data_IF_199992973943
#
_entry.id   IF_199992973943
#
_cell.length_a   1.000
_cell.length_b   1.000
_cell.length_c   1.000
_cell.angle_alpha   90.00
_cell.angle_beta   90.00
_cell.angle_gamma   90.00
#
_symmetry.space_group_name_H-M   'P 1'
#
loop_
_entity.id
_entity.type
_entity.pdbx_description
1 polymer ?
#
# COMPACT_ATOMS: atom_id res chain seq x y z
N UNK A 1 20.24 23.86 44.07
CA UNK A 1 20.27 22.50 44.28
C UNK A 1 19.30 22.24 45.12
N UNK A 2 18.44 21.12 45.38
CA UNK A 2 17.63 20.24 45.93
C UNK A 2 18.77 19.95 47.38
N UNK A 3 17.58 19.81 48.92
CA UNK A 3 18.42 19.10 49.47
C UNK A 3 17.58 18.44 50.36
N UNK A 4 18.19 17.03 50.69
CA UNK A 4 17.62 15.38 50.81
C UNK A 4 17.99 15.49 52.56
N UNK A 5 17.11 15.23 53.28
CA UNK A 5 17.42 15.28 54.85
C UNK A 5 16.24 14.16 55.28
N UNK A 6 17.53 12.63 55.54
CA UNK A 6 16.47 11.72 56.47
C UNK A 6 16.86 11.83 58.11
N UNK A 7 15.98 11.99 59.21
CA UNK A 7 16.01 11.40 60.38
C UNK A 7 15.30 10.30 60.57
N UNK A 8 15.80 10.15 61.85
CA UNK A 8 15.58 8.76 62.65
C UNK A 8 15.97 7.51 61.81
N UNK A 9 17.32 7.49 61.28
CA UNK A 9 17.65 6.69 60.20
C UNK A 9 18.59 5.48 61.22
N UNK A 10 18.01 4.46 60.88
CA UNK A 10 18.43 2.94 62.06
C UNK A 10 19.78 2.73 62.16
N UNK A 11 20.08 2.41 63.08
CA UNK A 11 21.46 2.62 63.86
C UNK A 11 22.55 1.50 63.04
N UNK A 12 21.91 0.11 62.86
CA UNK A 12 22.86 -0.85 61.55
C UNK A 12 22.78 -0.29 60.38
N UNK A 13 21.69 0.26 59.84
CA UNK A 13 21.76 0.91 58.42
C UNK A 13 22.79 2.50 58.49
N UNK A 14 22.97 3.33 59.52
CA UNK A 14 24.08 4.08 59.86
C UNK A 14 25.47 3.74 59.49
N UNK A 15 25.70 3.04 60.42
CA UNK A 15 26.73 2.07 60.48
C UNK A 15 27.35 1.48 59.34
N UNK A 16 26.35 0.98 58.66
CA UNK A 16 27.06 0.36 57.26
C UNK A 16 26.98 1.29 56.55
N UNK A 17 26.41 2.50 56.44
CA UNK A 17 26.88 4.13 55.29
C UNK A 17 28.37 4.33 55.96
N UNK A 18 28.54 4.53 57.07
CA UNK A 18 29.90 5.05 58.06
C UNK A 18 31.35 4.12 57.29
N UNK A 19 30.88 2.43 57.43
CA UNK A 19 31.57 1.66 57.39
C UNK A 19 32.08 1.51 55.46
N UNK A 20 30.94 1.75 54.77
CA UNK A 20 31.19 1.95 53.16
C UNK A 20 31.66 3.31 52.86
N UNK A 21 31.28 4.46 54.11
CA UNK A 21 32.11 5.53 53.46
C UNK A 21 33.22 5.50 53.56
N UNK A 22 34.31 4.78 54.76
CA UNK A 22 35.54 4.88 54.98
C UNK A 22 36.13 4.23 54.59
N UNK A 23 35.30 2.99 53.63
CA UNK A 23 36.17 1.83 52.81
C UNK A 23 36.09 2.52 51.36
N UNK A 24 35.48 3.78 50.54
CA UNK A 24 35.44 4.44 49.61
C UNK A 24 36.19 5.71 49.75
N UNK A 25 36.76 5.89 50.68
CA UNK A 25 37.59 7.00 51.26
C UNK A 25 36.37 8.75 50.94
N UNK A 26 35.24 8.28 51.11
CA UNK A 26 34.46 9.89 51.18
C UNK A 26 33.63 10.38 52.14
N UNK A 27 33.32 11.46 52.65
CA UNK A 27 32.51 11.53 53.26
C UNK A 27 31.11 11.14 53.63
N UNK A 28 30.69 11.01 54.74
CA UNK A 28 29.56 9.79 54.94
C UNK A 28 28.11 10.78 53.52
N UNK A 29 27.86 12.04 53.52
CA UNK A 29 27.04 12.68 52.90
C UNK A 29 27.44 12.38 51.59
N UNK A 30 28.76 12.05 51.01
CA UNK A 30 28.92 11.85 49.54
C UNK A 30 28.75 10.17 49.54
N UNK A 31 29.14 9.58 49.86
CA UNK A 31 28.66 7.90 50.07
C UNK A 31 26.72 7.69 50.01
N UNK A 32 25.97 8.36 50.72
CA UNK A 32 24.42 8.56 50.67
C UNK A 32 24.35 9.00 49.15
N UNK A 33 24.92 10.11 48.94
CA UNK A 33 24.75 10.88 47.77
C UNK A 33 24.88 9.80 46.85
N UNK A 34 26.18 8.75 46.66
CA UNK A 34 26.35 8.10 45.60
C UNK A 34 25.47 6.84 45.33
N UNK A 35 25.04 6.39 46.80
CA UNK A 35 24.03 5.49 47.29
C UNK A 35 22.32 5.67 46.39
N UNK A 36 21.88 6.94 46.58
CA UNK A 36 20.68 7.35 46.34
C UNK A 36 20.89 7.68 44.58
N UNK A 37 22.20 7.76 43.95
CA UNK A 37 22.25 7.80 42.52
C UNK A 37 22.53 6.54 41.51
N UNK A 38 22.98 5.61 42.59
CA UNK A 38 22.73 4.22 41.98
C UNK A 38 21.19 3.65 42.29
N UNK A 39 20.77 3.95 43.09
CA UNK A 39 19.92 3.66 43.27
C UNK A 39 18.53 4.30 42.74
N UNK A 40 18.40 5.58 42.72
CA UNK A 40 17.85 6.25 41.73
C UNK A 40 18.01 6.51 40.12
N UNK A 41 18.84 6.41 39.80
CA UNK A 41 19.86 6.37 38.91
C UNK A 41 18.54 5.49 37.40
N UNK A 42 17.87 5.72 36.65
CA UNK A 42 17.24 4.90 35.46
C UNK A 42 18.43 4.24 35.09
N UNK A 43 17.90 3.43 35.58
CA UNK A 43 18.82 2.37 34.99
C UNK A 43 18.47 2.64 33.41
N UNK A 44 19.51 2.98 32.65
CA UNK A 44 19.80 3.32 31.09
C UNK A 44 20.09 1.58 30.76
N UNK A 45 18.95 1.25 30.75
CA UNK A 45 18.91 -0.34 29.60
C UNK A 45 19.72 -0.12 28.59
N UNK A 46 20.86 -0.33 28.50
CA UNK A 46 21.51 -0.51 27.17
C UNK A 46 20.61 -1.70 26.42
N UNK A 47 20.10 -1.12 25.79
CA UNK A 47 18.99 -1.91 24.88
C UNK A 47 19.79 -3.36 24.61
N UNK A 48 19.81 -4.07 24.45
CA UNK A 48 20.89 -5.00 23.90
C UNK A 48 21.34 -5.08 22.67
N UNK A 49 22.24 -4.94 21.88
CA UNK A 49 22.90 -4.40 20.95
C UNK A 49 22.44 -5.63 20.11
N UNK A 50 21.45 -5.54 19.50
CA UNK A 50 20.41 -6.40 18.41
C UNK A 50 21.57 -6.39 17.40
N UNK A 51 21.87 -8.02 16.98
CA UNK A 51 22.71 -8.89 15.97
C UNK A 51 21.76 -8.19 14.77
N UNK A 52 22.27 -8.38 13.65
CA UNK A 52 21.37 -7.87 11.87
C UNK A 52 19.98 -8.71 11.58
N UNK A 53 20.58 -10.27 12.61
CA UNK A 53 19.68 -10.81 12.36
C UNK A 53 17.98 -10.51 12.97
N UNK A 54 18.65 -10.34 14.27
CA UNK A 54 17.59 -10.19 15.07
C UNK A 54 16.20 -8.66 14.66
N UNK A 55 17.56 -7.88 13.98
CA UNK A 55 17.02 -6.72 13.30
C UNK A 55 16.05 -6.74 12.27
N UNK A 56 16.65 -7.78 11.72
CA UNK A 56 15.88 -8.06 10.14
C UNK A 56 14.68 -8.65 10.52
N UNK A 57 14.83 -9.82 11.37
CA UNK A 57 13.38 -10.39 11.95
C UNK A 57 12.66 -9.32 12.28
N UNK A 58 12.88 -8.48 13.80
CA UNK A 58 11.93 -7.68 13.56
C UNK A 58 11.40 -6.74 13.06
N UNK A 59 12.06 -6.09 12.04
CA UNK A 59 11.94 -5.41 11.13
C UNK A 59 10.64 -5.90 10.05
N UNK A 60 10.89 -7.00 9.22
CA UNK A 60 10.35 -8.30 9.14
C UNK A 60 8.99 -8.32 9.40
N UNK A 61 8.83 -8.55 10.75
CA UNK A 61 7.68 -8.80 11.51
C UNK A 61 6.83 -7.86 11.90
N UNK A 62 7.84 -6.35 11.54
CA UNK A 62 6.74 -5.15 11.56
C UNK A 62 6.01 -4.62 10.37
N UNK A 63 6.41 -5.39 9.19
CA UNK A 63 5.52 -5.22 8.27
C UNK A 63 5.02 -6.11 8.06
N UNK A 64 4.82 -7.01 8.29
CA UNK A 64 3.66 -8.35 8.16
C UNK A 64 2.63 -7.79 9.16
N UNK A 65 2.95 -7.81 10.05
CA UNK A 65 2.05 -6.74 11.44
C UNK A 65 1.01 -5.73 10.12
N UNK A 66 2.13 -5.11 10.03
CA UNK A 66 1.60 -3.59 9.08
C UNK A 66 0.97 -4.43 7.98
N UNK A 67 1.22 -4.86 7.17
CA UNK A 67 0.68 -5.56 6.10
C UNK A 67 -0.88 -6.08 6.67
N UNK A 68 -0.84 -7.04 7.40
CA UNK A 68 -2.56 -7.66 7.71
C UNK A 68 -3.38 -6.78 8.34
N UNK A 69 -2.81 -5.78 9.23
CA UNK A 69 -3.50 -4.55 9.95
C UNK A 69 -4.20 -3.92 8.53
N UNK A 70 -3.40 -3.34 7.25
CA UNK A 70 -3.85 -2.77 6.51
C UNK A 70 -4.84 -3.51 5.42
N UNK A 71 -4.75 -4.66 5.75
CA UNK A 71 -6.00 -6.04 4.45
C UNK A 71 -6.93 -5.27 5.52
N UNK A 72 -7.10 -5.41 6.91
CA UNK A 72 -8.23 -5.23 7.51
C UNK A 72 -9.04 -4.13 7.41
N UNK A 73 -8.26 -3.12 7.32
CA UNK A 73 -8.22 -1.75 7.25
C UNK A 73 -9.06 -1.50 6.09
N UNK A 74 -8.44 -1.90 5.14
CA UNK A 74 -9.26 -1.82 3.27
C UNK A 74 -10.17 -2.94 3.30
N UNK A 75 -10.97 -3.55 4.05
CA UNK A 75 -11.81 -4.27 4.25
C UNK A 75 -11.78 -5.09 2.91
N UNK A 76 -10.21 -5.73 2.82
CA UNK A 76 -10.06 -6.70 2.15
C UNK A 76 -11.04 -8.02 2.04
N UNK A 77 -11.53 -8.73 3.87
CA UNK A 77 -12.23 -9.59 3.05
C UNK A 77 -13.74 -9.20 2.93
N UNK A 78 -14.08 -7.80 2.57
CA UNK A 78 -15.84 -7.30 2.48
C UNK A 78 -16.09 -7.73 3.85
N UNK A 79 -15.67 -7.74 4.73
CA UNK A 79 -16.21 -8.16 5.79
C UNK A 79 -18.10 -6.94 6.25
N UNK A 80 -18.62 -7.28 6.85
CA UNK A 80 -19.81 -5.72 7.19
C UNK A 80 -19.04 -5.46 8.76
N UNK A 81 -18.55 -6.21 9.46
CA UNK A 81 -17.87 -5.77 10.66
C UNK A 81 -16.21 -4.89 10.64
N UNK A 82 -16.22 -3.85 10.54
CA UNK A 82 -15.00 -2.88 11.05
C UNK A 82 -14.17 -3.42 12.63
N UNK A 83 -12.92 -4.13 12.00
CA UNK A 83 -12.19 -4.22 12.86
C UNK A 83 -11.20 -3.34 12.44
N UNK A 84 -10.33 -2.69 12.95
CA UNK A 84 -9.05 -1.82 12.80
C UNK A 84 -7.63 -2.16 12.83
N UNK A 85 -7.93 -3.51 13.41
CA UNK A 85 -6.32 -4.51 13.65
C UNK A 85 -6.62 -5.53 13.57
N UNK A 86 -5.58 -6.48 12.81
CA UNK A 86 -5.96 -8.04 12.80
C UNK A 86 -5.57 -8.42 14.23
N UNK A 87 -6.84 -8.75 15.03
CA UNK A 87 -7.28 -9.75 16.30
C UNK A 87 -6.85 -11.34 15.76
N UNK A 88 -6.80 -12.01 16.91
CA UNK A 88 -6.79 -13.95 17.06
C UNK A 88 -7.99 -13.81 15.68
N UNK A 89 -9.14 -14.01 15.56
CA UNK A 89 -9.62 -14.24 14.68
C UNK A 89 -9.47 -14.08 13.34
N UNK A 90 -8.98 -12.86 13.15
CA UNK A 90 -8.63 -12.81 11.27
C UNK A 90 -7.03 -13.30 11.25
N UNK A 91 -6.29 -13.07 12.43
CA UNK A 91 -5.20 -14.34 12.07
C UNK A 91 -5.26 -15.82 11.96
N UNK A 92 -6.47 -16.24 12.63
CA UNK A 92 -6.80 -17.85 12.01
C UNK A 92 -7.23 -17.99 10.74
N UNK A 93 -7.82 -16.67 10.26
CA UNK A 93 -8.56 -16.91 9.18
C UNK A 93 -7.32 -16.63 7.67
N UNK A 94 -6.36 -15.68 7.86
CA UNK A 94 -5.09 -15.72 7.49
C UNK A 94 -4.05 -16.83 7.47
N UNK A 95 -3.75 -17.52 8.22
CA UNK A 95 -2.75 -18.53 8.46
C UNK A 95 -4.05 -19.73 7.75
N UNK A 96 -4.95 -19.48 8.08
CA UNK A 96 -5.50 -20.60 6.95
C UNK A 96 -5.49 -20.75 5.54
N UNK A 97 -5.92 -19.51 4.61
CA UNK A 97 -5.85 -19.05 3.63
C UNK A 97 -4.47 -19.33 3.44
N UNK A 98 -3.33 -19.56 3.78
CA UNK A 98 -1.68 -19.48 4.11
C UNK A 98 -1.16 -20.51 4.04
N UNK A 99 -1.96 -21.85 4.21
CA UNK A 99 -1.93 -23.08 4.58
C UNK A 99 -0.54 -23.24 5.49
N UNK A 100 -0.68 -21.82 6.88
CA UNK A 100 0.36 -22.13 7.72
C UNK A 100 -0.68 -22.05 9.26
N UNK A 101 0.55 -21.95 10.62
CA UNK A 101 -0.12 -21.75 12.10
C UNK A 101 -0.24 -20.44 12.10
N UNK A 102 -1.45 -20.23 12.96
CA UNK A 102 -1.50 -18.77 13.28
C UNK A 102 -0.52 -18.29 14.49
N UNK A 103 -0.20 -19.61 15.23
CA UNK A 103 1.02 -18.93 16.22
C UNK A 103 2.34 -18.91 15.49
N UNK A 104 2.57 -19.18 14.38
CA UNK A 104 3.90 -19.05 13.53
C UNK A 104 3.78 -17.74 13.40
N UNK A 105 2.45 -17.27 12.96
CA UNK A 105 2.59 -15.68 12.11
C UNK A 105 2.51 -14.97 13.28
N UNK A 106 2.21 -15.46 14.34
CA UNK A 106 2.63 -14.49 15.57
C UNK A 106 3.71 -14.14 16.03
N UNK A 107 4.46 -15.50 15.98
CA UNK A 107 6.09 -15.48 16.54
C UNK A 107 6.76 -15.04 15.69
N UNK A 108 6.74 -14.47 14.23
CA UNK A 108 7.12 -13.89 12.70
C UNK A 108 6.86 -12.87 13.72
N UNK A 109 5.49 -11.71 13.63
CA UNK A 109 4.98 -10.64 13.49
C UNK A 109 5.79 -10.03 14.98
N UNK A 110 5.91 -10.77 16.26
CA UNK A 110 6.91 -10.34 17.36
C UNK A 110 8.36 -10.34 16.89
N UNK A 111 8.77 -10.69 15.69
CA UNK A 111 10.34 -11.49 15.57
C UNK A 111 11.00 -12.17 16.55
N UNK A 112 10.19 -13.27 16.67
CA UNK A 112 10.88 -13.95 17.65
C UNK A 112 11.19 -15.40 16.47
N UNK A 113 10.57 -15.61 15.11
CA UNK A 113 10.66 -15.98 13.93
C UNK A 113 10.78 -15.57 12.82
N UNK A 114 11.59 -16.52 11.82
CA UNK A 114 12.20 -15.88 10.96
C UNK A 114 11.10 -16.42 9.58
N UNK A 115 10.07 -15.31 8.67
CA UNK A 115 10.07 -15.18 7.81
C UNK A 115 10.56 -16.00 7.07
N UNK A 116 9.91 -17.54 6.57
CA UNK A 116 10.45 -18.61 5.34
C UNK A 116 10.08 -17.70 3.51
N UNK A 117 11.24 -17.42 2.96
CA UNK A 117 10.61 -16.92 1.61
C UNK A 117 9.28 -17.69 0.90
N UNK A 118 9.31 -19.37 0.63
CA UNK A 118 8.00 -19.23 0.55
C UNK A 118 6.80 -19.03 1.14
N UNK A 119 6.55 -18.87 2.92
CA UNK A 119 6.09 -17.76 3.61
C UNK A 119 5.60 -16.39 2.43
N UNK A 120 6.36 -15.89 2.59
CA UNK A 120 6.89 -14.52 1.96
C UNK A 120 6.28 -14.16 0.75
N UNK A 121 6.55 -15.34 -0.42
CA UNK A 121 6.13 -15.27 -1.48
C UNK A 121 4.03 -15.54 -1.66
N UNK A 122 4.21 -16.67 -0.92
CA UNK A 122 2.85 -17.45 -0.54
C UNK A 122 2.00 -15.81 -0.13
N UNK A 123 2.58 -15.29 1.12
CA UNK A 123 1.55 -14.07 1.36
C UNK A 123 1.52 -12.99 -0.01
N UNK A 124 2.60 -12.74 -0.87
CA UNK A 124 2.47 -11.63 -1.87
C UNK A 124 1.47 -12.26 -3.08
N UNK A 125 1.74 -13.08 -3.03
CA UNK A 125 0.46 -13.40 -4.24
C UNK A 125 -0.65 -13.80 -3.14
N UNK A 126 -1.02 -14.07 -2.31
CA UNK A 126 -2.35 -14.10 -1.95
C UNK A 126 -3.58 -12.73 -1.73
N UNK A 127 -2.11 -11.85 -1.29
CA UNK A 127 -2.84 -10.24 -0.63
C UNK A 127 -2.19 -9.50 -1.58
N UNK A 128 -1.55 -9.69 -3.59
CA UNK A 128 -1.35 -8.63 -3.91
C UNK A 128 -0.24 -7.59 -3.41
N UNK A 129 0.54 -8.51 -2.90
CA UNK A 129 1.63 -7.54 -1.79
C UNK A 129 2.84 -7.65 -2.53
N UNK A 130 4.06 -7.23 -2.06
CA UNK A 130 5.22 -6.67 -2.54
C UNK A 130 6.16 -7.48 -1.68
N UNK A 131 6.96 -8.89 -2.43
CA UNK A 131 7.86 -9.77 -1.65
C UNK A 131 8.93 -8.84 -1.15
N UNK A 132 9.42 -8.33 -1.94
CA UNK A 132 10.48 -7.37 -1.93
C UNK A 132 10.28 -6.22 -0.64
N UNK A 133 9.24 -5.59 -0.73
CA UNK A 133 8.78 -4.60 0.73
C UNK A 133 8.92 -5.36 1.87
N UNK A 134 8.22 -6.50 1.62
CA UNK A 134 7.57 -7.59 2.97
C UNK A 134 9.71 -7.81 3.84
N UNK A 135 9.91 -8.59 2.75
CA UNK A 135 11.37 -9.43 3.44
C UNK A 135 12.17 -8.13 3.25
N UNK A 136 12.59 -6.89 2.62
CA UNK A 136 13.44 -6.13 2.68
C UNK A 136 13.26 -4.47 2.75
N UNK A 137 12.14 -4.35 2.94
CA UNK A 137 11.54 -2.88 3.21
C UNK A 137 11.53 -2.40 1.59
N UNK A 138 12.08 -2.97 0.68
CA UNK A 138 12.45 -2.24 -0.96
C UNK A 138 10.81 -2.22 -1.57
N UNK A 139 10.98 -1.00 -2.09
CA UNK A 139 9.72 -0.88 -3.27
C UNK A 139 8.30 -0.65 -1.80
N UNK A 140 6.99 -0.75 -2.87
CA UNK A 140 6.13 -0.43 -2.32
C UNK A 140 5.31 -2.11 -1.66
N UNK A 141 4.29 -1.54 -0.23
CA UNK A 141 3.55 -2.49 -0.13
C UNK A 141 2.78 -3.37 -0.83
N UNK A 142 1.94 -2.65 -1.66
CA UNK A 142 1.20 -2.91 -2.45
C UNK A 142 1.63 -2.38 -4.08
N UNK A 143 2.60 -3.13 -4.58
CA UNK A 143 2.94 -2.76 -5.86
C UNK A 143 2.04 -2.04 -6.76
N UNK A 144 2.44 -1.21 -7.36
CA UNK A 144 1.75 -0.15 -8.41
C UNK A 144 2.59 -0.53 -10.31
N UNK A 145 1.86 -0.13 -11.00
CA UNK A 145 2.44 0.25 -12.16
C UNK A 145 2.17 1.09 -13.08
N UNK A 146 3.07 2.05 -13.32
CA UNK A 146 3.12 3.16 -13.93
C UNK A 146 2.60 2.85 -15.83
N UNK A 147 1.33 2.86 -15.66
CA UNK A 147 0.72 3.06 -17.26
C UNK A 147 1.36 4.03 -18.37
N UNK A 148 2.03 5.12 -18.29
CA UNK A 148 2.61 5.53 -19.10
C UNK A 148 2.78 5.31 -20.70
N UNK A 149 3.34 5.18 -21.37
CA UNK A 149 3.61 4.72 -22.65
C UNK A 149 3.31 2.85 -22.38
N UNK A 150 3.24 2.12 -22.25
CA UNK A 150 3.82 1.00 -21.37
C UNK A 150 2.29 0.32 -21.06
N UNK A 151 0.91 1.07 -21.03
CA UNK A 151 0.20 0.32 -21.14
C UNK A 151 -0.68 -1.30 -21.34
N UNK A 152 -0.10 -1.35 -22.62
CA UNK A 152 -0.63 -2.54 -23.61
C UNK A 152 0.01 -3.73 -22.54
N UNK A 153 1.01 -3.88 -21.78
CA UNK A 153 1.26 -5.11 -21.12
C UNK A 153 0.53 -5.04 -20.11
N UNK A 154 -0.20 -4.18 -19.06
CA UNK A 154 -1.05 -4.48 -17.85
C UNK A 154 -2.65 -4.30 -18.49
N UNK A 155 -3.15 -4.30 -20.39
CA UNK A 155 -4.09 -4.82 -20.33
C UNK A 155 -4.46 -5.71 -20.91
N UNK A 156 -3.09 -6.06 -21.77
CA UNK A 156 -2.85 -7.59 -22.43
C UNK A 156 -1.45 -8.07 -22.14
N UNK A 157 -1.51 -8.92 -21.22
CA UNK A 157 0.05 -9.42 -20.70
C UNK A 157 0.09 -10.30 -21.36
N UNK A 158 1.63 -10.36 -21.84
CA UNK A 158 1.82 -11.55 -22.81
C UNK A 158 2.15 -12.85 -22.75
N UNK A 159 1.07 -13.55 -23.42
CA UNK A 159 1.36 -14.74 -22.73
C UNK A 159 0.23 -15.32 -21.88
N UNK A 160 -0.92 -14.18 -21.76
CA UNK A 160 -1.85 -14.31 -20.70
C UNK A 160 -3.10 -14.31 -21.37
N UNK A 161 -3.91 -14.92 -21.42
CA UNK A 161 -4.97 -15.06 -21.77
C UNK A 161 -6.38 -15.10 -21.43
N UNK A 162 -5.62 -14.59 -19.82
CA UNK A 162 -6.99 -14.05 -18.89
C UNK A 162 -7.75 -12.96 -19.36
N UNK A 163 -9.33 -13.16 -19.24
CA UNK A 163 -10.15 -12.29 -19.54
C UNK A 163 -10.34 -11.12 -18.16
N UNK A 164 -9.17 -10.44 -18.16
CA UNK A 164 -9.54 -9.12 -16.93
C UNK A 164 -10.27 -8.50 -17.22
N UNK A 165 -11.15 -8.18 -15.95
CA UNK A 165 -11.75 -6.92 -15.81
C UNK A 165 -11.21 -5.65 -15.53
N UNK A 166 -11.72 -4.52 -16.13
CA UNK A 166 -10.82 -3.44 -15.91
C UNK A 166 -12.04 -2.40 -14.91
N UNK A 167 -11.39 -1.83 -14.06
CA UNK A 167 -12.25 -0.34 -13.62
C UNK A 167 -11.66 0.77 -13.54
N UNK A 168 -11.80 1.63 -14.01
CA UNK A 168 -11.33 3.22 -14.74
C UNK A 168 -11.72 4.28 -13.77
N UNK A 169 -10.71 4.61 -12.72
CA UNK A 169 -11.38 5.49 -11.51
C UNK A 169 -10.89 6.84 -12.12
N UNK A 170 -11.41 8.06 -12.57
CA UNK A 170 -10.76 9.11 -12.87
C UNK A 170 -10.84 9.82 -11.25
N UNK A 171 -10.10 10.86 -11.12
CA UNK A 171 -9.84 11.45 -10.05
C UNK A 171 -10.40 12.85 -10.42
N UNK A 172 -11.82 12.96 -10.35
CA UNK A 172 -12.81 14.19 -10.67
C UNK A 172 -12.11 16.10 -10.42
N UNK A 173 -11.49 15.94 -8.52
CA UNK A 173 -11.50 17.20 -8.59
C UNK A 173 -10.63 17.72 -7.84
N UNK A 174 -9.79 18.57 -7.69
CA UNK A 174 -8.68 18.90 -6.73
C UNK A 174 -7.04 18.83 -7.32
N UNK A 175 -6.62 18.89 -6.69
CA UNK A 175 -5.07 18.80 -7.15
C UNK A 175 -4.60 17.72 -7.93
N UNK A 176 -4.79 16.53 -8.18
CA UNK A 176 -5.07 15.43 -8.57
C UNK A 176 -5.97 15.07 -9.97
N UNK A 177 -6.79 16.10 -10.01
CA UNK A 177 -8.01 16.56 -11.28
C UNK A 177 -7.42 15.92 -12.83
N UNK A 178 -8.24 14.54 -13.60
CA UNK A 178 -8.19 13.83 -14.84
C UNK A 178 -7.09 12.97 -13.89
N UNK A 179 -6.17 12.55 -13.04
CA UNK A 179 -5.81 11.82 -12.64
C UNK A 179 -6.18 10.57 -12.73
N UNK A 180 -5.49 8.95 -13.91
CA UNK A 180 -6.69 8.18 -14.38
C UNK A 180 -5.50 6.87 -13.34
N UNK A 181 -6.61 6.22 -12.54
CA UNK A 181 -6.20 5.00 -11.78
C UNK A 181 -7.00 3.74 -12.38
N UNK A 182 -5.94 2.50 -13.15
CA UNK A 182 -6.72 1.66 -13.49
C UNK A 182 -6.45 -0.06 -12.71
N UNK A 183 -7.83 -0.30 -12.27
CA UNK A 183 -7.55 -1.61 -11.49
C UNK A 183 -7.96 -2.66 -12.34
N UNK A 184 -6.95 -4.09 -12.61
CA UNK A 184 -6.71 -5.21 -13.40
C UNK A 184 -6.97 -5.77 -12.17
N UNK A 185 -8.52 -6.50 -12.52
CA UNK A 185 -8.98 -8.01 -11.86
C UNK A 185 -9.18 -9.12 -12.24
N UNK A 186 -8.54 -9.92 -11.89
CA UNK A 186 -8.27 -11.36 -12.04
C UNK A 186 -9.59 -11.82 -11.67
N UNK A 187 -10.77 -12.69 -12.73
CA UNK A 187 -11.97 -12.48 -12.50
C UNK A 187 -12.25 -14.00 -11.43
N UNK A 188 -11.23 -15.07 -11.48
CA UNK A 188 -11.58 -16.19 -10.65
C UNK A 188 -10.94 -16.16 -9.41
N UNK A 189 -9.53 -15.24 -9.56
CA UNK A 189 -9.14 -15.48 -7.84
C UNK A 189 -9.53 -14.15 -7.31
N UNK A 190 -9.97 -13.30 -7.97
CA UNK A 190 -10.05 -11.58 -7.27
C UNK A 190 -8.95 -11.08 -7.00
N UNK A 191 -7.87 -11.29 -7.25
CA UNK A 191 -6.28 -10.74 -7.40
C UNK A 191 -6.44 -9.46 -7.90
N UNK A 192 -5.82 -7.81 -8.08
CA UNK A 192 -6.14 -7.16 -8.36
C UNK A 192 -4.73 -6.09 -8.35
N UNK A 193 -4.70 -5.57 -9.32
CA UNK A 193 -3.18 -4.61 -9.78
C UNK A 193 -3.48 -3.24 -10.40
N UNK A 194 -2.79 -2.66 -9.16
CA UNK A 194 -3.38 -0.94 -9.44
C UNK A 194 -2.13 -0.26 -10.84
N UNK A 195 -2.83 -0.18 -11.90
CA UNK A 195 -2.18 0.99 -12.49
C UNK A 195 -2.17 2.18 -12.53
N UNK A 196 -1.52 3.34 -12.95
CA UNK A 196 -1.41 4.88 -12.56
C UNK A 196 -0.93 5.60 -13.77
N UNK A 197 -2.02 6.26 -14.23
CA UNK A 197 -1.74 7.25 -15.25
C UNK A 197 -1.08 8.90 -14.73
N UNK A 198 0.12 9.09 -14.86
CA UNK A 198 0.43 10.03 -13.92
C UNK A 198 0.72 11.36 -14.46
N UNK A 199 1.97 11.31 -15.99
CA UNK A 199 2.07 12.94 -16.44
C UNK A 199 1.97 12.65 -17.57
N UNK A 200 1.35 11.57 -18.32
CA UNK A 200 1.16 11.22 -19.96
C UNK A 200 0.49 11.74 -20.36
N UNK A 201 -0.97 11.61 -20.07
CA UNK A 201 -2.07 12.75 -20.36
C UNK A 201 -2.85 13.00 -18.77
N UNK A 202 -4.15 13.50 -18.85
CA UNK A 202 -5.60 13.89 -18.01
C UNK A 202 -6.65 14.19 -18.86
N UNK A 203 -7.49 13.33 -17.92
CA UNK A 203 -8.54 13.00 -18.47
C UNK A 203 -9.71 14.25 -17.84
N UNK A 204 -9.71 15.78 -18.34
CA UNK A 204 -9.74 17.05 -17.53
C UNK A 204 -9.74 17.85 -18.80
N UNK A 205 -10.16 18.78 -18.97
CA UNK A 205 -10.68 20.50 -19.50
C UNK A 205 -8.90 21.09 -19.76
N UNK A 206 -8.16 21.23 -18.81
CA UNK A 206 -7.17 21.79 -18.74
C UNK A 206 -6.27 20.42 -19.17
N UNK A 207 -6.32 19.69 -19.78
CA UNK A 207 -5.46 18.93 -20.08
C UNK A 207 -4.26 19.00 -20.47
N UNK A 208 -3.24 17.71 -21.01
CA UNK A 208 -1.57 18.07 -20.75
C UNK A 208 -0.79 18.36 -21.85
N UNK A 209 -1.76 19.68 -22.56
CA UNK A 209 -1.40 20.23 -24.24
C UNK A 209 -1.66 19.15 -25.34
N UNK A 210 -1.02 19.62 -26.44
CA UNK A 210 -0.97 18.67 -27.52
C UNK A 210 -0.45 17.22 -27.36
N UNK A 211 0.59 17.01 -26.72
CA UNK A 211 1.24 15.81 -26.81
C UNK A 211 0.94 14.73 -25.48
N UNK A 212 0.32 15.51 -24.82
CA UNK A 212 -0.83 14.79 -23.59
C UNK A 212 -1.96 14.58 -24.48
N UNK A 213 -2.88 15.28 -24.99
CA UNK A 213 -3.92 14.82 -25.68
C UNK A 213 -3.34 13.55 -27.30
N UNK A 214 -2.54 13.71 -27.61
CA UNK A 214 -2.23 12.66 -28.63
C UNK A 214 -1.98 11.47 -27.66
N UNK A 215 -1.31 11.67 -26.76
CA UNK A 215 -1.38 10.30 -26.07
C UNK A 215 -2.63 9.48 -24.98
N UNK A 216 -3.75 10.31 -24.71
CA UNK A 216 -5.36 10.09 -23.79
C UNK A 216 -5.75 9.37 -25.64
N UNK A 217 -5.61 10.07 -26.58
CA UNK A 217 -6.25 9.82 -28.39
C UNK A 217 -6.02 8.24 -28.05
N UNK A 218 -4.54 7.76 -28.52
CA UNK A 218 -3.90 6.84 -28.64
C UNK A 218 -4.12 5.61 -27.54
N UNK A 219 -4.21 5.65 -26.45
CA UNK A 219 -4.69 5.17 -25.04
C UNK A 219 -6.53 4.96 -25.56
N UNK A 220 -7.62 5.17 -26.13
CA UNK A 220 -8.62 5.55 -25.95
C UNK A 220 -8.98 4.58 -27.17
N UNK A 221 -8.11 4.90 -28.11
CA UNK A 221 -8.08 4.00 -29.47
C UNK A 221 -7.93 2.91 -29.31
N UNK A 222 -6.63 1.95 -28.70
CA UNK A 222 -6.41 0.76 -27.86
C UNK A 222 -7.39 0.48 -27.42
N UNK A 223 -7.53 1.19 -26.00
CA UNK A 223 -9.17 0.08 -25.33
C UNK A 223 -10.35 -0.14 -26.45
N UNK A 224 -10.66 0.82 -27.37
CA UNK A 224 -11.50 0.51 -27.85
C UNK A 224 -11.77 -0.90 -29.16
N UNK A 225 -10.34 -0.76 -29.59
CA UNK A 225 -9.84 -1.73 -30.57
C UNK A 225 -9.69 -3.08 -30.22
N UNK A 226 -8.81 -3.05 -29.17
CA UNK A 226 -8.29 -4.22 -28.38
C UNK A 226 -8.71 -4.92 -27.55
N UNK A 227 -8.94 -4.20 -26.37
CA UNK A 227 -9.92 -4.59 -24.93
C UNK A 227 -11.31 -4.66 -25.15
N UNK A 228 -12.13 -4.24 -26.15
CA UNK A 228 -13.45 -3.95 -26.32
C UNK A 228 -14.28 -5.04 -25.76
N UNK A 229 -13.61 -6.62 -25.68
CA UNK A 229 -14.02 -7.78 -25.43
C UNK A 229 -14.35 -8.00 -24.02
N UNK A 230 -13.54 -7.07 -23.40
CA UNK A 230 -13.39 -7.14 -21.65
C UNK A 230 -14.25 -6.15 -21.27
N UNK A 231 -14.26 -6.80 -19.60
CA UNK A 231 -15.23 -6.08 -18.79
C UNK A 231 -14.65 -4.85 -18.47
N UNK A 232 -15.39 -3.39 -18.93
CA UNK A 232 -14.60 -2.24 -18.07
C UNK A 232 -15.96 -1.42 -17.99
N UNK A 233 -15.40 -0.84 -16.55
CA UNK A 233 -16.23 -0.32 -15.74
C UNK A 233 -15.77 1.42 -15.68
N UNK A 234 -16.61 2.15 -15.59
CA UNK A 234 -15.66 3.88 -15.66
C UNK A 234 -16.32 4.49 -14.30
N UNK A 235 -15.27 5.10 -13.49
CA UNK A 235 -16.38 5.80 -11.80
C UNK A 235 -15.46 7.23 -11.55
N UNK A 236 -16.17 7.89 -11.09
CA UNK A 236 -15.69 8.91 -10.76
C UNK A 236 -14.78 9.03 -9.22
N UNK A 237 -13.90 9.51 -8.48
CA UNK A 237 -13.70 9.73 -7.44
C UNK A 237 -13.26 11.28 -6.77
N UNK A 238 -14.19 11.90 -5.90
CA UNK A 238 -14.39 13.00 -5.78
C UNK A 238 -13.60 13.31 -4.45
N UNK A 239 -12.11 13.24 -4.50
CA UNK A 239 -11.78 13.78 -2.95
C UNK A 239 -12.22 14.27 -1.79
N UNK A 240 -12.79 14.34 -0.56
CA UNK A 240 -12.97 14.75 0.29
C UNK A 240 -12.28 15.76 0.65
N UNK A 241 -11.30 16.09 0.50
CA UNK A 241 -9.96 16.82 0.90
C UNK A 241 -9.49 17.85 0.10
N UNK A 242 -9.66 18.92 -0.18
CA UNK A 242 -8.74 20.35 -0.99
C UNK A 242 -7.55 19.78 -1.33
N UNK A 243 -6.84 19.53 -0.72
CA UNK A 243 -5.36 18.76 -0.21
C UNK A 243 -5.32 17.50 -0.57
N UNK A 244 -6.06 16.88 -1.01
CA UNK A 244 -5.70 15.02 -0.92
C UNK A 244 -4.44 15.28 -1.55
N UNK A 245 -3.57 14.16 -1.20
CA UNK A 245 -2.43 13.65 -1.77
C UNK A 245 -2.87 12.43 -2.41
N UNK A 246 -2.90 11.72 -3.69
CA UNK A 246 -3.33 10.37 -3.91
C UNK A 246 -1.83 9.68 -3.59
N UNK A 247 -0.57 10.09 -3.60
CA UNK A 247 0.82 9.72 -3.50
C UNK A 247 0.64 9.08 -2.47
N UNK A 248 0.18 9.55 -1.30
CA UNK A 248 -0.09 9.09 0.29
C UNK A 248 -0.72 7.78 0.39
N UNK A 249 -1.64 7.15 -0.66
CA UNK A 249 -2.34 6.04 -0.58
C UNK A 249 -1.88 5.45 -1.64
N UNK A 250 -1.63 5.32 -2.86
CA UNK A 250 -0.90 4.62 -3.91
C UNK A 250 0.13 3.74 -3.28
N UNK A 251 0.66 2.72 -3.65
CA UNK A 251 1.00 1.53 -3.15
C UNK A 251 1.13 1.19 -1.53
N UNK A 252 0.10 2.33 -0.80
CA UNK A 252 -0.01 1.96 0.66
C UNK A 252 -1.10 1.31 0.65
N UNK A 253 -2.09 1.23 -0.08
CA UNK A 253 -3.48 0.58 0.28
C UNK A 253 -3.42 -0.67 -0.67
N UNK A 254 -4.25 -1.71 -0.19
CA UNK A 254 -4.50 -2.51 -0.95
C UNK A 254 -5.23 -2.05 -2.29
N UNK A 255 -5.35 -2.43 -3.42
CA UNK A 255 -6.02 -2.10 -4.63
C UNK A 255 -7.72 -1.77 -4.16
N UNK A 256 -8.29 -2.83 -3.50
CA UNK A 256 -9.55 -3.23 -2.85
C UNK A 256 -10.15 -1.67 -2.53
N UNK A 257 -8.87 -1.03 -1.71
CA UNK A 257 -9.24 0.42 -1.00
C UNK A 257 -10.11 1.09 -1.58
N UNK A 258 -9.86 1.01 -3.22
CA UNK A 258 -10.31 2.20 -4.39
C UNK A 258 -11.66 1.38 -4.87
N UNK A 259 -11.97 0.32 -4.35
CA UNK A 259 -13.61 -0.03 -4.78
C UNK A 259 -14.60 0.13 -3.56
N UNK A 260 -13.90 0.94 -2.43
CA UNK A 260 -15.29 1.57 -1.83
C UNK A 260 -16.07 2.83 -2.06
N UNK A 261 -17.49 2.24 -2.40
CA UNK A 261 -18.52 3.35 -3.01
C UNK A 261 -18.28 4.28 -2.38
N UNK A 262 -17.82 4.65 -1.16
CA UNK A 262 -17.76 5.95 0.08
C UNK A 262 -16.53 6.70 -1.34
N UNK A 263 -15.85 6.13 -1.74
CA UNK A 263 -15.05 7.20 -2.57
C UNK A 263 -15.14 6.81 -3.91
N UNK A 264 -16.26 6.49 -4.55
CA UNK A 264 -16.18 6.22 -5.87
C UNK A 264 -17.68 6.55 -6.20
N UNK A 265 -17.73 7.16 -7.52
CA UNK A 265 -19.38 6.60 -7.78
C UNK A 265 -19.00 6.39 -9.50
N UNK A 266 -20.22 5.48 -9.88
CA UNK A 266 -20.54 4.64 -11.19
C UNK A 266 -19.92 5.72 -12.20
N UNK A 267 -19.38 6.42 -13.12
CA UNK A 267 -19.22 7.13 -14.30
C UNK A 267 -19.33 6.32 -15.49
N UNK A 268 -20.07 7.31 -16.24
CA UNK A 268 -20.27 6.69 -17.73
C UNK A 268 -19.60 7.20 -18.77
N UNK A 269 -18.12 7.90 -18.42
CA UNK A 269 -17.46 8.73 -18.86
C UNK A 269 -16.52 7.61 -20.23
N UNK A 270 -16.46 6.88 -20.04
CA UNK A 270 -15.40 6.12 -20.85
C UNK A 270 -16.35 5.32 -22.08
N UNK A 271 -17.86 5.29 -21.57
CA UNK A 271 -19.20 4.92 -23.22
C UNK A 271 -19.24 6.19 -23.30
N UNK A 272 -19.47 7.41 -22.93
CA UNK A 272 -19.29 8.55 -23.49
C UNK A 272 -18.53 8.88 -24.38
N UNK A 273 -17.32 8.97 -23.83
CA UNK A 273 -15.71 9.28 -25.23
C UNK A 273 -16.33 8.09 -26.35
N UNK A 274 -16.25 6.50 -25.83
CA UNK A 274 -17.09 5.90 -27.18
C UNK A 274 -18.05 6.16 -27.99
N UNK A 275 -18.85 6.58 -27.84
CA UNK A 275 -20.00 7.01 -28.37
C UNK A 275 -19.69 8.80 -29.14
N UNK A 276 -18.59 9.47 -28.84
CA UNK A 276 -18.49 10.86 -29.03
C UNK A 276 -19.49 11.83 -28.34
N UNK A 277 -19.63 11.33 -27.61
CA UNK A 277 -19.83 12.66 -25.84
C UNK A 277 -18.54 12.70 -25.23
N UNK A 278 -18.36 14.08 -25.39
CA UNK A 278 -17.16 15.18 -24.73
C UNK A 278 -17.75 14.58 -23.07
N UNK A 279 -17.11 14.55 -22.20
CA UNK A 279 -17.47 14.57 -20.58
C UNK A 279 -16.76 15.75 -20.22
N UNK A 280 -17.67 16.66 -19.72
CA UNK A 280 -17.25 17.36 -18.92
C UNK A 280 -16.20 18.40 -19.94
N UNK A 281 -16.15 18.59 -21.26
CA UNK A 281 -14.98 19.35 -22.46
C UNK A 281 -13.60 19.07 -22.31
N UNK A 282 -13.68 17.29 -22.07
CA UNK A 282 -12.10 17.54 -22.34
C UNK A 282 -11.71 17.30 -23.68
N UNK A 283 -12.58 16.99 -24.89
CA UNK A 283 -11.93 17.38 -25.74
C UNK A 283 -12.38 18.94 -26.82
N UNK A 284 -12.36 19.48 -25.60
CA UNK A 284 -12.74 21.15 -26.57
C UNK A 284 -11.31 22.04 -27.14
N UNK A 285 -11.34 21.76 -28.40
CA UNK A 285 -10.70 22.06 -29.61
C UNK A 285 -10.05 20.89 -30.02
N UNK A 286 -10.59 19.57 -30.16
CA UNK A 286 -9.94 18.35 -30.03
C UNK A 286 -11.19 17.49 -30.67
N UNK A 287 -12.05 17.98 -31.42
CA UNK A 287 -13.83 17.52 -31.56
C UNK A 287 -13.02 16.20 -32.61
N UNK A 288 -12.07 16.73 -33.24
CA UNK A 288 -11.82 15.54 -34.55
C UNK A 288 -10.99 14.37 -33.77
N UNK A 289 -10.51 14.57 -32.74
CA UNK A 289 -10.10 13.09 -32.12
C UNK A 289 -11.42 12.76 -31.64
N UNK A 290 -12.03 13.18 -30.72
CA UNK A 290 -13.39 12.55 -30.06
C UNK A 290 -13.88 11.80 -31.25
N UNK A 291 -14.36 12.51 -32.36
CA UNK A 291 -14.66 11.89 -33.44
C UNK A 291 -14.14 10.54 -34.16
N UNK A 292 -12.69 10.67 -34.26
CA UNK A 292 -12.01 9.36 -34.30
C UNK A 292 -12.04 8.52 -33.69
N UNK A 293 -12.25 8.61 -31.88
CA UNK A 293 -12.59 7.48 -31.29
C UNK A 293 -13.87 6.77 -31.51
N UNK A 294 -15.05 7.76 -32.03
CA UNK A 294 -16.53 7.41 -32.40
C UNK A 294 -16.08 6.55 -33.42
N UNK A 295 -15.50 6.59 -34.28
CA UNK A 295 -15.81 6.04 -35.78
C UNK A 295 -15.07 4.84 -35.89
N UNK A 296 -14.11 4.75 -34.63
CA UNK A 296 -13.27 3.50 -34.55
C UNK A 296 -13.71 2.08 -33.78
N UNK A 297 -14.24 1.07 -34.83
CA UNK A 297 -14.72 0.45 -34.50
C UNK A 297 -14.54 -0.85 -33.30
N UNK A 298 -15.40 -1.39 -32.65
CA UNK A 298 -15.16 -2.21 -31.51
C UNK A 298 -14.67 -3.30 -32.07
N UNK A 299 -13.03 -3.58 -31.51
CA UNK A 299 -12.50 -4.90 -32.16
C UNK A 299 -13.13 -6.32 -31.35
N UNK A 300 -12.85 -7.03 -32.61
CA UNK A 300 -13.74 -8.26 -32.22
C UNK A 300 -12.28 -9.16 -31.48
N UNK A 301 -12.85 -10.52 -30.67
CA UNK A 301 -12.18 -11.27 -30.26
C UNK A 301 -10.78 -12.12 -31.09
N UNK A 302 -11.13 -12.06 -32.42
CA UNK A 302 -10.59 -13.10 -33.37
C UNK A 302 -9.56 -12.78 -34.15
N UNK A 303 -9.12 -11.44 -33.70
CA UNK A 303 -7.62 -10.53 -34.08
C UNK A 303 -6.28 -11.16 -33.35
N UNK A 304 -6.83 -11.68 -31.77
CA UNK A 304 -5.50 -11.88 -31.08
C UNK A 304 -4.97 -13.17 -31.04
N UNK A 305 -5.51 -14.28 -31.69
CA UNK A 305 -5.06 -15.05 -32.76
C UNK A 305 -3.98 -15.57 -33.68
N UNK A 306 -3.84 -14.43 -33.93
CA UNK A 306 -3.28 -14.48 -35.58
C UNK A 306 -2.02 -14.03 -35.83
N UNK A 307 -1.11 -14.08 -34.90
CA UNK A 307 0.16 -13.19 -34.62
C UNK A 307 1.50 -14.29 -34.83
N UNK A 308 1.62 -15.16 -34.99
CA UNK A 308 2.45 -16.05 -35.18
C UNK A 308 2.96 -15.88 -36.84
N UNK A 309 3.90 -14.80 -36.80
CA UNK A 309 4.87 -14.63 -38.06
C UNK A 309 5.37 -15.95 -38.18
N UNK A 310 5.66 -16.65 -39.61
CA UNK A 310 6.40 -17.08 -39.94
C UNK A 310 7.40 -16.43 -41.03
N UNK A 311 8.46 -16.83 -40.61
CA UNK A 311 9.74 -16.38 -41.01
C UNK A 311 10.75 -15.78 -39.88
#
# INVERSE_FOLDING_TARGET
MAKIQARNVDDALYQRIEQSAMKNERSLEGEIRTALREYYQPVVSQEPIMSERERWQRETGKRLKWLFDRLIEDNYYRSSGRSHKAGVPELVQLARQLDTSPGLLMDIMEGNEELPFSLADAIAENFDAGAGWLLGGRGEPFPTVSLGMGYHEFFLPPGDDTHYIFEFIRISKGRHEGTLLCLRIHPATGRMLLGVVTAEFKLCNDGSGGTGHGKLLAFLLFLKESCAHRGMNSFDWEPDESGFDFWSVVGQHHPVWFQDFRRRATSGWLQQVFTGKDPDGWFSGWEGDLKEIQDMPFGNDSKVAGGVVSE
#
